data_IF_847880437358
#
_entry.id   IF_847880437358
#
_cell.length_a   1.000
_cell.length_b   1.000
_cell.length_c   1.000
_cell.angle_alpha   90.00
_cell.angle_beta   90.00
_cell.angle_gamma   90.00
#
_symmetry.space_group_name_H-M   'P 1'
#
loop_
_entity.id
_entity.type
_entity.pdbx_description
1 polymer ?
#
# COMPACT_ATOMS: atom_id res chain seq x y z
N UNK A 1 -3.71 72.95 -23.01
CA UNK A 1 -4.11 71.51 -21.83
C UNK A 1 -4.12 69.98 -22.97
N UNK A 2 -3.10 69.30 -22.28
CA UNK A 2 -3.47 68.13 -22.95
C UNK A 2 -4.15 67.08 -21.98
N UNK A 3 -4.62 66.31 -22.30
CA UNK A 3 -5.72 65.29 -21.33
C UNK A 3 -5.01 64.14 -22.25
N UNK A 4 -4.25 63.37 -21.76
CA UNK A 4 -3.74 62.05 -21.79
C UNK A 4 -4.63 60.41 -21.18
N UNK A 5 -5.23 59.84 -22.09
CA UNK A 5 -6.49 58.94 -21.16
C UNK A 5 -5.57 58.15 -20.84
N UNK A 6 -6.02 57.47 -19.14
CA UNK A 6 -4.97 56.34 -18.57
C UNK A 6 -6.15 55.58 -19.36
N UNK A 7 -5.00 54.04 -19.79
CA UNK A 7 -5.55 52.39 -20.29
C UNK A 7 -5.50 52.34 -18.23
N UNK A 8 -6.04 50.91 -18.34
CA UNK A 8 -6.20 50.62 -17.31
C UNK A 8 -5.18 49.37 -17.12
N UNK A 9 -4.18 49.38 -16.47
CA UNK A 9 -2.95 48.17 -15.88
C UNK A 9 -3.71 47.01 -15.68
N UNK A 10 -3.39 45.55 -16.35
CA UNK A 10 -3.86 44.50 -16.35
C UNK A 10 -3.14 44.25 -15.11
N UNK A 11 -3.68 43.70 -13.85
CA UNK A 11 -2.71 43.20 -12.67
C UNK A 11 -2.78 42.13 -12.74
N UNK A 12 -1.83 40.80 -13.23
CA UNK A 12 -1.68 39.59 -13.16
C UNK A 12 -1.15 39.60 -11.95
N UNK A 13 -2.16 38.62 -10.95
CA UNK A 13 -1.64 38.08 -9.47
C UNK A 13 -0.72 37.12 -10.44
N UNK A 14 0.74 37.25 -9.52
CA UNK A 14 1.82 36.43 -9.23
C UNK A 14 1.07 35.29 -8.48
N UNK A 15 0.67 34.14 -8.23
CA UNK A 15 0.57 32.98 -7.58
C UNK A 15 2.31 32.86 -6.83
N UNK A 16 2.15 33.47 -5.52
CA UNK A 16 3.33 33.09 -5.02
C UNK A 16 3.03 31.66 -3.70
N UNK A 17 3.22 30.96 -4.84
CA UNK A 17 3.21 29.58 -3.66
C UNK A 17 4.74 29.23 -4.05
N UNK A 18 5.16 27.39 -3.39
CA UNK A 18 6.03 27.03 -3.52
C UNK A 18 6.09 26.17 -5.26
N UNK A 19 6.99 26.46 -5.73
CA UNK A 19 7.01 25.86 -7.22
C UNK A 19 7.56 24.58 -7.21
N UNK A 20 6.31 23.80 -7.24
CA UNK A 20 6.17 22.42 -6.99
C UNK A 20 6.84 21.85 -8.14
N UNK A 21 8.30 21.37 -7.43
CA UNK A 21 9.27 21.09 -8.25
C UNK A 21 8.94 19.55 -9.34
N UNK A 22 8.28 19.23 -9.71
CA UNK A 22 7.95 18.48 -11.17
C UNK A 22 9.43 17.20 -10.50
N UNK A 23 9.78 16.29 -10.49
CA UNK A 23 10.36 15.41 -10.21
C UNK A 23 9.82 14.75 -11.42
N UNK A 24 10.45 14.35 -12.77
CA UNK A 24 9.91 13.66 -14.03
C UNK A 24 10.49 12.42 -12.81
N UNK A 25 9.12 11.50 -12.93
CA UNK A 25 9.61 10.15 -12.27
C UNK A 25 10.40 9.17 -13.36
N UNK A 26 11.76 8.93 -13.30
CA UNK A 26 12.54 8.20 -14.32
C UNK A 26 12.40 6.56 -13.61
N UNK A 27 11.21 6.02 -14.49
CA UNK A 27 11.20 4.10 -13.99
C UNK A 27 12.85 4.04 -14.78
N UNK A 28 13.46 2.76 -13.55
CA UNK A 28 14.36 2.55 -13.61
C UNK A 28 14.65 1.12 -13.82
N UNK A 29 15.26 0.40 -14.68
CA UNK A 29 15.59 -0.92 -15.02
C UNK A 29 16.41 -1.69 -14.72
N UNK A 30 17.13 -3.03 -14.69
CA UNK A 30 17.56 -3.01 -14.11
C UNK A 30 19.59 -2.87 -14.25
N UNK A 31 19.58 -2.71 -15.48
CA UNK A 31 20.97 -1.68 -15.94
C UNK A 31 21.26 -0.82 -14.97
N UNK A 32 19.96 0.21 -15.31
CA UNK A 32 20.21 1.44 -14.43
C UNK A 32 20.62 1.37 -13.08
N UNK A 33 19.90 0.26 -12.45
CA UNK A 33 19.77 -0.04 -10.87
C UNK A 33 21.25 -0.84 -11.02
N UNK A 34 21.91 -1.18 -11.61
CA UNK A 34 23.14 -1.77 -11.68
C UNK A 34 24.26 -0.69 -11.54
N UNK A 35 24.10 0.31 -12.71
CA UNK A 35 24.83 1.48 -12.93
C UNK A 35 24.60 2.53 -11.70
N UNK A 36 23.77 2.93 -10.57
CA UNK A 36 23.79 2.87 -8.98
C UNK A 36 23.79 2.06 -8.04
N UNK A 37 24.30 0.54 -8.29
CA UNK A 37 24.11 -0.43 -7.63
C UNK A 37 23.64 -0.28 -6.63
N UNK A 38 21.91 0.09 -6.35
CA UNK A 38 20.91 0.22 -5.58
C UNK A 38 19.52 0.25 -6.01
N UNK A 39 18.97 -0.97 -5.99
CA UNK A 39 17.50 -1.44 -5.60
C UNK A 39 17.01 -0.47 -4.62
N UNK A 40 15.62 0.34 -5.01
CA UNK A 40 15.07 1.03 -3.63
C UNK A 40 13.60 0.12 -3.48
N UNK A 41 13.66 -0.60 -2.58
CA UNK A 41 12.06 -1.58 -1.98
C UNK A 41 11.14 -0.87 -1.37
N UNK A 42 9.90 -0.60 -1.84
CA UNK A 42 9.09 0.23 -0.98
C UNK A 42 8.39 -1.51 -0.57
N UNK A 43 8.19 -1.05 1.24
CA UNK A 43 7.88 -1.96 1.94
C UNK A 43 6.93 -1.88 3.03
N UNK A 44 5.88 -2.85 3.16
CA UNK A 44 4.86 -2.07 3.91
C UNK A 44 5.20 -2.15 5.34
N UNK A 45 5.00 -0.99 6.21
CA UNK A 45 4.75 -0.95 7.39
C UNK A 45 4.42 -1.44 8.35
N UNK A 46 4.79 -2.91 8.78
CA UNK A 46 3.95 -4.03 9.68
C UNK A 46 4.94 -4.53 9.99
N UNK A 47 4.78 -5.48 11.37
CA UNK A 47 5.84 -6.26 12.29
C UNK A 47 5.29 -7.56 11.34
N UNK A 48 4.67 -7.81 10.46
CA UNK A 48 4.48 -8.81 9.71
C UNK A 48 5.21 -8.94 8.47
N UNK A 49 5.41 -7.56 8.14
CA UNK A 49 6.17 -7.72 6.48
C UNK A 49 7.34 -7.09 6.96
N UNK A 50 8.31 -5.79 7.49
CA UNK A 50 9.57 -5.43 7.91
C UNK A 50 9.40 -4.48 8.54
N UNK A 51 8.79 -5.00 10.33
CA UNK A 51 8.94 -3.81 11.47
C UNK A 51 10.58 -4.47 12.01
N UNK A 52 10.42 -3.65 12.97
CA UNK A 52 12.06 -3.63 13.90
C UNK A 52 11.06 -4.24 15.24
N UNK A 53 12.43 -4.67 16.17
CA UNK A 53 11.99 -4.85 17.25
C UNK A 53 13.77 -4.97 17.91
N UNK A 54 13.68 -3.75 19.03
CA UNK A 54 14.87 -3.15 19.10
C UNK A 54 16.22 -3.15 18.10
N UNK A 55 16.02 -2.61 17.20
CA UNK A 55 17.29 -1.89 16.26
C UNK A 55 17.20 -3.51 15.34
N UNK A 56 16.73 -4.71 15.75
CA UNK A 56 16.86 -5.85 14.51
C UNK A 56 15.18 -5.85 13.73
N UNK A 57 15.32 -5.95 12.47
CA UNK A 57 14.63 -5.78 11.57
C UNK A 57 13.82 -7.44 11.41
N UNK A 58 12.48 -7.06 11.36
CA UNK A 58 11.78 -8.58 11.59
C UNK A 58 10.77 -8.24 10.72
N UNK A 59 10.53 -9.40 9.91
CA UNK A 59 9.44 -9.62 8.98
C UNK A 59 10.02 -10.57 7.51
N UNK A 60 8.58 -11.25 7.02
CA UNK A 60 9.37 -11.74 5.74
C UNK A 60 9.73 -11.65 4.78
N UNK A 61 9.20 -9.91 4.45
CA UNK A 61 10.25 -9.13 3.05
C UNK A 61 11.76 -9.26 3.53
N UNK A 62 12.14 -8.86 4.90
CA UNK A 62 13.26 -8.61 4.77
C UNK A 62 13.87 -9.78 4.22
N UNK A 63 13.61 -11.33 4.92
CA UNK A 63 14.17 -12.45 4.09
C UNK A 63 13.89 -12.95 3.10
N UNK A 64 13.31 -12.50 2.19
CA UNK A 64 12.57 -12.53 1.13
C UNK A 64 13.60 -11.29 -0.18
N UNK A 65 13.88 -10.52 0.49
CA UNK A 65 14.54 -9.28 -0.52
C UNK A 65 16.32 -9.38 -0.35
N UNK A 66 16.12 -10.08 1.21
CA UNK A 66 17.79 -10.62 1.45
C UNK A 66 18.45 -11.97 0.46
N UNK A 67 17.22 -12.89 0.08
CA UNK A 67 17.54 -13.93 -0.75
C UNK A 67 17.56 -13.20 -2.19
N UNK A 68 16.52 -12.18 -2.84
CA UNK A 68 16.12 -11.85 -4.11
C UNK A 68 17.91 -10.53 -4.07
N UNK A 69 18.05 -10.06 -2.99
CA UNK A 69 19.84 -9.20 -3.74
C UNK A 69 20.74 -10.59 -3.58
N UNK A 70 21.07 -11.98 -2.95
CA UNK A 70 21.75 -12.58 -3.25
C UNK A 70 21.50 -13.26 -4.83
N UNK A 71 20.37 -13.15 -5.01
CA UNK A 71 20.11 -13.78 -6.47
C UNK A 71 20.64 -12.86 -7.43
N UNK A 72 20.27 -11.87 -7.07
CA UNK A 72 21.30 -10.70 -8.26
C UNK A 72 22.39 -10.42 -8.37
N UNK A 73 23.19 -10.74 -7.50
CA UNK A 73 24.57 -10.65 -6.96
C UNK A 73 24.82 -11.60 -7.54
N UNK A 74 24.32 -13.33 -7.81
CA UNK A 74 24.81 -14.55 -8.06
C UNK A 74 25.04 -14.25 -9.73
N UNK A 75 24.39 -13.44 -10.21
CA UNK A 75 24.06 -13.36 -11.47
C UNK A 75 25.24 -11.80 -12.07
N UNK A 76 25.77 -11.47 -11.66
CA UNK A 76 26.07 -10.23 -11.77
C UNK A 76 27.56 -10.48 -12.35
N UNK A 77 28.06 -9.54 -12.66
CA UNK A 77 29.71 -9.28 -13.28
C UNK A 77 30.59 -8.61 -12.55
N UNK A 78 31.85 -8.73 -12.01
CA UNK A 78 32.67 -7.78 -11.51
C UNK A 78 32.09 -6.34 -11.44
N UNK A 79 32.09 -6.09 -10.46
CA UNK A 79 31.68 -4.30 -10.44
C UNK A 79 30.09 -4.03 -10.59
N UNK A 80 29.02 -5.17 -10.70
CA UNK A 80 27.90 -5.04 -11.48
C UNK A 80 27.03 -5.12 -9.84
N UNK A 81 27.80 -5.21 -8.83
CA UNK A 81 26.69 -6.17 -7.79
C UNK A 81 25.75 -4.45 -7.27
N UNK A 82 24.24 -4.87 -6.61
CA UNK A 82 23.50 -4.28 -6.15
C UNK A 82 23.20 -4.21 -4.65
N UNK A 83 22.90 -3.46 -3.90
CA UNK A 83 22.44 -3.37 -2.54
C UNK A 83 20.67 -2.90 -2.57
N UNK A 84 19.94 -3.72 -1.91
CA UNK A 84 18.71 -3.41 -1.58
C UNK A 84 18.35 -2.14 -0.46
N UNK A 85 17.88 -1.13 -0.73
CA UNK A 85 17.23 -0.04 -0.04
C UNK A 85 15.82 -0.77 0.44
N UNK A 86 15.69 -1.13 1.53
CA UNK A 86 13.97 -1.00 2.12
C UNK A 86 13.95 0.30 2.80
N UNK A 87 12.34 0.56 2.10
CA UNK A 87 11.73 1.24 2.14
C UNK A 87 10.23 1.61 2.86
N UNK A 88 10.08 1.56 4.23
CA UNK A 88 8.76 0.83 4.98
C UNK A 88 8.09 2.51 4.36
N UNK A 89 6.58 2.13 4.16
CA UNK A 89 5.37 2.89 3.91
C UNK A 89 4.27 2.42 4.84
N UNK A 90 3.37 3.04 5.27
CA UNK A 90 1.62 2.59 5.25
C UNK A 90 1.51 1.98 4.08
N UNK A 91 0.41 0.92 4.32
CA UNK A 91 0.36 0.29 3.07
C UNK A 91 -0.25 0.60 1.77
N UNK A 92 -1.00 1.64 2.30
CA UNK A 92 -2.00 2.60 1.14
C UNK A 92 -1.69 3.90 0.56
N UNK A 93 -0.08 4.32 1.17
CA UNK A 93 1.08 5.26 0.27
C UNK A 93 1.90 4.12 -0.55
N UNK A 94 1.86 3.02 -0.55
CA UNK A 94 2.76 1.87 -1.06
C UNK A 94 2.99 2.44 -2.91
N UNK A 95 1.81 2.79 -3.86
CA UNK A 95 1.06 2.69 -5.16
C UNK A 95 1.79 4.06 -5.35
N UNK A 96 1.40 5.46 -4.43
CA UNK A 96 1.23 6.50 -4.62
C UNK A 96 3.01 6.63 -4.37
N UNK A 97 3.39 6.26 -3.55
CA UNK A 97 4.98 6.30 -3.22
C UNK A 97 5.83 5.76 -4.87
N UNK A 98 5.33 4.86 -5.28
CA UNK A 98 6.26 4.28 -6.26
C UNK A 98 5.71 5.19 -7.59
N UNK A 99 5.03 6.14 -7.77
CA UNK A 99 4.44 6.93 -8.64
C UNK A 99 5.20 8.37 -8.46
N UNK A 100 5.47 8.46 -7.31
CA UNK A 100 6.43 9.47 -7.51
C UNK A 100 7.76 9.35 -6.90
N UNK A 101 8.34 8.27 -7.66
CA UNK A 101 9.42 7.64 -7.79
C UNK A 101 10.57 7.04 -6.48
N UNK A 102 9.82 7.25 -5.34
CA UNK A 102 10.21 7.14 -4.08
C UNK A 102 11.01 5.95 -3.85
N UNK A 103 10.53 4.86 -4.80
CA UNK A 103 11.00 3.41 -4.74
C UNK A 103 10.94 3.20 -6.23
N UNK A 104 11.66 1.70 -6.70
CA UNK A 104 11.96 1.06 -7.99
C UNK A 104 10.78 -0.12 -8.12
N UNK A 105 10.59 -0.17 -6.96
CA UNK A 105 9.57 -1.46 -6.79
C UNK A 105 8.82 -1.63 -5.31
N UNK A 106 8.02 -2.29 -5.33
CA UNK A 106 6.84 -2.57 -3.74
C UNK A 106 6.80 -4.22 -3.81
N UNK A 107 7.46 -4.43 -2.71
CA UNK A 107 7.07 -5.81 -1.76
C UNK A 107 6.53 -5.59 -0.50
N UNK A 108 5.17 -5.82 -0.85
CA UNK A 108 3.87 -5.37 0.39
C UNK A 108 3.82 -6.51 1.11
N UNK A 109 4.11 -7.99 1.36
CA UNK A 109 4.08 -8.61 2.54
C UNK A 109 2.46 -9.40 2.15
N UNK A 110 1.21 -8.94 1.49
CA UNK A 110 0.50 -8.79 1.47
C UNK A 110 -0.51 -8.91 0.41
N UNK A 111 -1.63 -8.90 0.17
CA UNK A 111 -2.21 -8.61 -1.28
C UNK A 111 -2.68 -7.20 -1.40
N UNK A 112 -1.77 -6.57 -2.35
CA UNK A 112 -2.07 -5.16 -2.67
C UNK A 112 -2.77 -5.04 -4.07
N UNK A 113 -4.06 -4.09 -3.96
CA UNK A 113 -4.80 -4.40 -5.63
C UNK A 113 -4.18 -3.09 -6.33
N UNK A 114 -3.70 -3.57 -7.74
CA UNK A 114 -2.77 -2.71 -8.69
C UNK A 114 -3.78 -2.07 -9.68
N UNK A 115 -4.97 -2.71 -9.68
CA UNK A 115 -5.55 -2.80 -10.67
C UNK A 115 -5.99 -1.26 -11.81
N UNK A 116 -5.86 -0.28 -10.70
CA UNK A 116 -6.09 1.15 -10.98
C UNK A 116 -4.99 2.01 -10.95
N UNK A 117 -3.91 1.15 -11.15
CA UNK A 117 -2.27 2.11 -11.08
C UNK A 117 -1.88 1.78 -12.12
N UNK A 118 -2.22 3.13 -12.79
CA UNK A 118 -1.60 2.98 -13.93
C UNK A 118 0.33 2.97 -13.85
N UNK A 119 0.88 2.43 -15.17
CA UNK A 119 1.98 2.32 -15.15
C UNK A 119 3.20 1.45 -14.25
N UNK A 120 2.21 0.96 -13.62
CA UNK A 120 2.48 -0.29 -12.18
C UNK A 120 2.07 -1.42 -12.80
N UNK A 121 2.94 -2.86 -12.78
CA UNK A 121 2.99 -3.66 -13.39
C UNK A 121 2.77 -4.87 -11.85
N UNK A 122 2.44 -5.64 -11.46
CA UNK A 122 2.55 -6.53 -10.68
C UNK A 122 3.70 -7.70 -11.53
N UNK A 123 4.45 -8.54 -10.58
CA UNK A 123 5.08 -9.68 -10.71
C UNK A 123 4.46 -11.27 -11.07
N UNK A 124 4.81 -12.06 -11.27
CA UNK A 124 4.05 -13.02 -10.83
C UNK A 124 4.09 -13.66 -9.36
N UNK A 125 2.90 -13.84 -8.92
CA UNK A 125 2.62 -13.90 -7.40
C UNK A 125 3.67 -14.94 -6.73
N UNK A 126 4.21 -14.82 -5.78
CA UNK A 126 4.57 -15.80 -4.64
C UNK A 126 3.61 -16.92 -4.29
N UNK A 127 3.03 -16.33 -3.67
CA UNK A 127 1.67 -17.24 -3.45
C UNK A 127 0.68 -16.88 -4.24
N UNK A 128 -0.21 -17.81 -5.02
CA UNK A 128 -1.56 -17.88 -5.58
C UNK A 128 -3.01 -18.24 -4.46
N UNK A 129 -3.96 -17.15 -4.89
CA UNK A 129 -4.96 -17.88 -3.95
C UNK A 129 -4.90 -17.80 -2.67
N UNK A 130 -4.72 -16.19 -1.89
CA UNK A 130 -4.71 -16.05 -0.67
C UNK A 130 -6.17 -16.30 -0.17
N UNK A 131 -6.24 -16.37 0.84
CA UNK A 131 -8.01 -16.67 1.40
C UNK A 131 -7.85 -15.43 2.71
N UNK A 132 -8.92 -14.80 2.49
CA UNK A 132 -9.33 -13.76 3.01
C UNK A 132 -10.19 -14.53 3.82
N UNK A 133 -9.95 -13.97 5.68
CA UNK A 133 -10.72 -14.95 6.83
C UNK A 133 -11.31 -13.92 7.69
N UNK A 134 -12.62 -14.56 7.53
CA UNK A 134 -13.48 -13.37 9.33
C UNK A 134 -12.37 -13.84 10.24
N UNK A 135 -12.29 -13.05 11.26
CA UNK A 135 -11.67 -13.32 12.63
C UNK A 135 -12.82 -12.90 13.29
N UNK A 136 -12.92 -13.00 14.35
CA UNK A 136 -13.92 -12.54 15.33
C UNK A 136 -13.63 -13.19 17.43
N UNK A 137 -14.63 -12.31 18.11
CA UNK A 137 -13.94 -12.88 19.18
C UNK A 137 -14.26 -14.47 19.69
N UNK A 138 -13.17 -14.90 20.66
CA UNK A 138 -13.50 -16.52 21.01
C UNK A 138 -14.98 -16.49 21.70
N UNK A 139 -15.54 -17.94 21.39
CA UNK A 139 -16.43 -18.38 21.63
C UNK A 139 -17.85 -17.14 21.24
N UNK A 140 -17.37 -16.02 20.44
CA UNK A 140 -18.44 -15.96 19.24
C UNK A 140 -19.17 -16.99 17.93
N UNK A 141 -20.29 -16.55 17.58
CA UNK A 141 -21.20 -17.65 16.44
C UNK A 141 -20.66 -17.25 15.45
N UNK A 142 -19.44 -18.63 14.77
CA UNK A 142 -18.80 -18.40 13.45
C UNK A 142 -19.67 -17.74 12.48
N UNK A 143 -19.35 -16.93 11.69
CA UNK A 143 -20.24 -17.10 10.00
C UNK A 143 -19.91 -18.30 9.66
N UNK A 144 -20.50 -18.71 9.15
CA UNK A 144 -20.94 -19.46 7.81
C UNK A 144 -21.20 -19.86 6.58
N UNK A 145 -22.02 -18.37 6.18
CA UNK A 145 -22.97 -17.69 5.22
C UNK A 145 -22.56 -16.30 4.95
N UNK A 146 -22.53 -16.00 3.79
CA UNK A 146 -22.89 -14.41 3.47
C UNK A 146 -23.69 -13.46 4.03
N UNK A 147 -25.08 -14.19 4.57
CA UNK A 147 -26.04 -13.57 4.99
C UNK A 147 -25.88 -13.27 6.14
N UNK A 148 -25.13 -14.21 7.01
CA UNK A 148 -25.09 -13.80 8.56
C UNK A 148 -24.35 -12.61 8.72
N UNK A 149 -23.04 -11.94 7.74
CA UNK A 149 -23.04 -10.93 7.79
C UNK A 149 -23.89 -9.44 7.44
N UNK A 150 -24.98 -9.93 7.16
CA UNK A 150 -25.94 -9.12 6.88
C UNK A 150 -26.28 -7.97 8.07
N UNK A 151 -25.78 -6.67 8.17
CA UNK A 151 -25.90 -5.73 8.62
C UNK A 151 -24.89 -5.92 9.74
N UNK A 152 -23.93 -6.35 9.70
CA UNK A 152 -22.98 -6.85 10.65
C UNK A 152 -21.78 -5.43 10.05
N UNK A 153 -20.68 -4.71 11.36
CA UNK A 153 -20.09 -4.00 10.95
C UNK A 153 -18.52 -5.07 10.97
N UNK A 154 -17.72 -4.51 9.92
CA UNK A 154 -16.67 -5.68 10.20
C UNK A 154 -15.88 -4.33 10.20
N UNK A 155 -14.47 -4.12 11.21
CA UNK A 155 -13.21 -3.59 11.04
C UNK A 155 -12.26 -3.66 10.14
N UNK A 156 -11.51 -2.93 9.64
CA UNK A 156 -10.70 -2.69 8.52
C UNK A 156 -9.67 -1.90 8.71
N UNK A 157 -7.98 -2.40 8.51
CA UNK A 157 -7.32 -1.32 8.71
C UNK A 157 -7.29 -0.50 6.87
N UNK A 158 -6.62 0.74 7.00
CA UNK A 158 -6.88 1.47 5.42
C UNK A 158 -6.02 0.58 4.48
N UNK A 159 -6.43 0.15 2.92
CA UNK A 159 -6.17 -0.33 2.33
C UNK A 159 -6.01 -2.00 2.44
N UNK A 160 -6.92 -2.70 3.34
CA UNK A 160 -6.94 -4.23 3.62
C UNK A 160 -7.37 -4.21 1.95
N UNK A 161 -6.97 -5.52 1.85
CA UNK A 161 -7.96 -6.40 0.68
C UNK A 161 -8.80 -6.94 0.76
N UNK A 162 -9.84 -6.69 2.24
CA UNK A 162 -10.77 -7.37 2.74
C UNK A 162 -11.64 -6.39 1.60
N UNK A 163 -11.32 -5.21 1.71
CA UNK A 163 -12.70 -3.76 0.70
C UNK A 163 -13.56 -4.50 -0.61
N UNK A 164 -12.58 -4.59 -1.27
CA UNK A 164 -13.07 -5.64 -2.63
C UNK A 164 -13.86 -5.91 -2.15
N UNK A 165 -13.63 -7.81 -1.18
CA UNK A 165 -14.14 -8.72 -1.56
C UNK A 165 -15.49 -8.54 -0.21
N UNK A 166 -15.40 -7.57 0.52
CA UNK A 166 -16.73 -7.07 1.36
C UNK A 166 -17.36 -6.29 0.05
N UNK A 167 -17.41 -5.72 -0.48
CA UNK A 167 -17.99 -5.11 -1.94
C UNK A 167 -18.79 -6.19 -2.47
N UNK A 168 -18.01 -7.49 -2.81
CA UNK A 168 -18.63 -8.65 -3.83
C UNK A 168 -19.67 -8.94 -2.61
N UNK A 169 -19.58 -8.65 -1.55
CA UNK A 169 -20.40 -9.72 -0.55
C UNK A 169 -21.52 -8.28 -0.38
N UNK A 170 -21.12 -7.58 -0.03
CA UNK A 170 -22.58 -6.48 -0.06
C UNK A 170 -23.54 -6.37 -1.45
N UNK A 171 -22.91 -6.35 -2.53
CA UNK A 171 -23.61 -7.16 -3.96
C UNK A 171 -24.25 -8.57 -3.61
N UNK A 172 -24.11 -9.47 -3.38
CA UNK A 172 -24.68 -10.64 -2.78
C UNK A 172 -25.60 -10.45 -1.68
N UNK A 173 -25.61 -9.48 -0.58
CA UNK A 173 -26.59 -9.38 0.41
C UNK A 173 -27.56 -8.16 -0.02
N UNK A 174 -27.29 -7.40 -1.37
CA UNK A 174 -28.42 -6.75 -1.83
C UNK A 174 -29.39 -7.17 -2.89
N UNK A 175 -28.70 -8.19 -4.01
CA UNK A 175 -29.48 -9.10 -4.59
C UNK A 175 -30.65 -10.07 -3.44
N UNK A 176 -30.39 -10.46 -2.45
CA UNK A 176 -31.18 -11.57 -1.44
C UNK A 176 -32.18 -9.84 -0.41
N UNK A 177 -32.23 -8.60 -0.55
CA UNK A 177 -32.80 -7.62 -0.33
C UNK A 177 -31.99 -7.77 1.24
N UNK A 178 -31.72 -7.89 1.52
CA UNK A 178 -30.60 -7.87 3.18
C UNK A 178 -29.49 -6.88 3.31
N UNK A 179 -30.16 -6.62 4.71
CA UNK A 179 -28.75 -5.26 5.18
C UNK A 179 -27.84 -5.36 4.95
N UNK A 180 -26.52 -4.36 4.57
CA UNK A 180 -25.37 -4.25 3.80
C UNK A 180 -24.27 -4.44 4.89
N UNK A 181 -23.80 -5.07 5.03
CA UNK A 181 -22.72 -4.95 5.91
C UNK A 181 -21.22 -3.58 5.72
N UNK A 182 -21.52 -3.47 6.95
CA UNK A 182 -20.09 -2.11 6.72
C UNK A 182 -18.97 -2.23 7.57
N UNK A 183 -18.43 -0.85 6.65
CA UNK A 183 -16.97 -1.33 6.87
C UNK A 183 -16.56 -0.01 8.18
N UNK A 184 -15.86 -0.47 9.50
CA UNK A 184 -15.35 0.22 10.14
C UNK A 184 -13.70 0.28 9.86
N UNK A 185 -13.42 1.53 9.94
CA UNK A 185 -12.29 2.12 9.47
C UNK A 185 -11.54 2.28 10.35
N UNK A 186 -10.62 1.54 10.60
CA UNK A 186 -9.90 1.79 12.01
C UNK A 186 -8.90 3.06 11.93
N UNK A 187 -7.37 3.32 12.58
CA UNK A 187 -6.58 4.11 12.45
C UNK A 187 -5.72 3.70 11.19
N UNK A 188 -5.19 4.85 10.38
CA UNK A 188 -4.75 4.67 9.52
C UNK A 188 -3.09 4.15 9.42
N UNK A 189 -2.82 4.17 10.41
CA UNK A 189 -0.85 3.87 11.06
C UNK A 189 -1.86 2.41 11.87
N UNK A 190 -2.59 2.20 11.89
CA UNK A 190 -2.82 0.32 12.54
C UNK A 190 -2.61 -0.87 11.27
N UNK A 191 -2.02 -1.62 11.29
CA UNK A 191 -1.64 -2.47 10.42
C UNK A 191 -2.76 -4.08 10.66
N UNK A 192 -2.71 -4.94 10.35
CA UNK A 192 -3.41 -5.76 10.08
C UNK A 192 -3.54 -6.95 11.62
N UNK A 193 -2.30 -6.85 12.10
CA UNK A 193 -2.14 -7.20 13.01
C UNK A 193 -2.72 -6.52 14.42
N UNK A 194 -2.27 -5.48 14.28
CA UNK A 194 -3.03 -4.87 15.07
C UNK A 194 -4.50 -4.59 15.53
N UNK A 195 -5.36 -4.71 14.44
CA UNK A 195 -7.05 -4.69 14.21
C UNK A 195 -7.13 -6.03 14.85
N UNK A 196 -6.41 -7.31 14.61
CA UNK A 196 -6.17 -8.19 15.14
C UNK A 196 -6.12 -8.42 16.57
N UNK A 197 -5.52 -7.98 17.48
CA UNK A 197 -4.88 -7.50 18.62
C UNK A 197 -6.32 -6.68 19.09
N UNK A 198 -7.03 -5.71 18.70
CA UNK A 198 -7.98 -4.87 19.12
C UNK A 198 -9.09 -6.09 18.90
N UNK A 199 -9.60 -6.79 18.21
CA UNK A 199 -10.57 -8.33 18.28
C UNK A 199 -10.28 -8.84 19.17
N UNK A 200 -9.12 -8.94 19.55
CA UNK A 200 -8.95 -10.05 20.79
C UNK A 200 -9.07 -9.46 21.94
N UNK A 201 -8.81 -8.14 22.16
CA UNK A 201 -9.13 -7.49 23.24
C UNK A 201 -10.30 -6.70 23.38
N UNK A 202 -11.47 -7.44 22.67
CA UNK A 202 -13.37 -6.71 22.51
C UNK A 202 -13.07 -5.42 22.37
N UNK A 203 -11.66 -4.70 22.17
CA UNK A 203 -12.28 -3.07 21.56
C UNK A 203 -13.01 -3.02 20.58
N UNK A 204 -13.21 -3.66 19.48
CA UNK A 204 -13.66 -3.75 18.11
C UNK A 204 -14.56 -5.08 17.77
N UNK A 205 -15.45 -5.42 16.30
CA UNK A 205 -15.96 -6.39 15.97
C UNK A 205 -15.66 -6.89 14.61
#
# INVERSE_FOLDING_TARGET
MCLLPLLPLQVSARQTGPEVVQHTVQVRDLPAIRSSKVLRVLVNQSRNSSGDVKGQEIGVEYHRLQAFEQYLNSHSRTGQKVTIKVIPKAKNQLLTALQRGEGDMIAPGELLDVSDAKGIQASAPIVHDVPLVLVGVRGQRSVRRVDQLSGKTLSLPTGSAADEALHQVNRQLELRKLPLAKIEWVDPSLAVEDVLEMVQAGITR
#
